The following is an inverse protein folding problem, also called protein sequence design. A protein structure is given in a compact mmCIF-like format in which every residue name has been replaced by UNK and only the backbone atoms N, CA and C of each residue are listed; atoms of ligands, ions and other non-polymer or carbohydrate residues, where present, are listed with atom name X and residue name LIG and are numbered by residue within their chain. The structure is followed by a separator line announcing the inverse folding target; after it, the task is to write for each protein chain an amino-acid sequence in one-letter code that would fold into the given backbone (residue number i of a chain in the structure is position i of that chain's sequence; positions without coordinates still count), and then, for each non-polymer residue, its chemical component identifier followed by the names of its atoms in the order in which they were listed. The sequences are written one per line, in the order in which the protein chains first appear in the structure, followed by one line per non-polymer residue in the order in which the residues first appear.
data_IF_953609089821
#
_entry.id   IF_953609089821
#
_cell.length_a   1.000
_cell.length_b   1.000
_cell.length_c   1.000
_cell.angle_alpha   90.00
_cell.angle_beta   90.00
_cell.angle_gamma   90.00
#
_symmetry.space_group_name_H-M   'P 1'
#
loop_
_entity.id
_entity.type
_entity.pdbx_description
1 polymer ?
#
# COMPACT_ATOMS: atom_id res chain seq x y z
N UNK A 1 15.36 -0.91 -8.47
CA UNK A 1 15.25 -1.18 -9.46
C UNK A 1 13.60 -0.43 -10.44
N UNK A 2 12.80 -0.93 -9.92
CA UNK A 2 11.59 -0.83 -10.03
C UNK A 2 11.13 1.17 -10.15
N UNK A 3 11.61 2.49 -9.57
CA UNK A 3 11.27 3.33 -9.58
C UNK A 3 12.20 4.40 -10.87
N UNK A 4 12.69 3.77 -11.62
CA UNK A 4 13.02 4.16 -12.24
C UNK A 4 12.65 3.40 -13.90
N UNK A 5 12.27 4.51 -14.81
CA UNK A 5 11.59 4.25 -16.02
C UNK A 5 12.29 3.44 -17.14
N UNK A 6 13.47 3.50 -16.99
CA UNK A 6 14.83 2.65 -17.77
C UNK A 6 14.60 1.41 -17.61
N UNK A 7 14.63 0.66 -15.69
CA UNK A 7 14.43 -1.00 -15.75
C UNK A 7 12.83 -0.77 -15.58
N UNK A 8 12.01 -0.61 -15.42
CA UNK A 8 10.63 -0.88 -15.62
C UNK A 8 10.38 -2.38 -16.49
N UNK A 9 10.57 -1.66 -17.80
CA UNK A 9 10.14 -3.15 -18.68
C UNK A 9 11.11 -4.18 -18.18
N UNK A 10 12.33 -4.18 -18.08
CA UNK A 10 13.33 -5.47 -17.77
C UNK A 10 12.53 -5.64 -16.64
N UNK A 11 12.75 -5.38 -15.32
CA UNK A 11 11.83 -5.90 -14.16
C UNK A 11 9.86 -6.45 -14.39
N UNK A 12 9.60 -5.96 -15.48
CA UNK A 12 8.18 -6.76 -15.82
C UNK A 12 8.35 -7.90 -16.46
N UNK A 13 9.48 -7.71 -17.12
CA UNK A 13 9.82 -9.16 -17.61
C UNK A 13 10.14 -10.82 -16.66
N UNK A 14 10.84 -10.13 -15.74
CA UNK A 14 11.26 -10.72 -14.60
C UNK A 14 10.46 -11.33 -13.49
N UNK A 15 9.29 -10.70 -13.46
CA UNK A 15 8.17 -10.65 -13.21
C UNK A 15 7.32 -11.69 -13.56
N UNK A 16 7.45 -11.77 -15.01
CA UNK A 16 6.63 -12.86 -15.75
C UNK A 16 6.84 -14.27 -15.62
N UNK A 17 8.68 -13.97 -15.83
CA UNK A 17 9.53 -15.65 -15.66
C UNK A 17 10.08 -15.77 -14.32
N UNK A 18 8.94 -15.58 -12.87
CA UNK A 18 9.22 -15.66 -11.87
C UNK A 18 9.67 -17.12 -11.60
N UNK A 19 9.79 -18.22 -12.45
CA UNK A 19 9.92 -19.78 -11.92
C UNK A 19 11.52 -20.00 -12.53
N UNK A 20 11.95 -18.90 -13.30
CA UNK A 20 13.54 -18.98 -14.05
C UNK A 20 14.21 -19.12 -12.46
N UNK A 21 15.30 -20.24 -12.67
CA UNK A 21 16.79 -19.71 -11.78
C UNK A 21 17.01 -18.30 -11.26
N UNK A 22 17.43 -18.10 -10.08
CA UNK A 22 17.52 -16.80 -9.45
C UNK A 22 18.65 -16.19 -9.96
N UNK A 23 19.88 -17.10 -10.06
CA UNK A 23 21.54 -16.74 -10.73
C UNK A 23 20.81 -16.27 -12.42
N UNK A 24 20.08 -16.81 -13.12
CA UNK A 24 19.95 -16.40 -14.78
C UNK A 24 19.30 -15.06 -14.53
N UNK A 25 18.28 -14.78 -13.59
CA UNK A 25 17.51 -13.29 -13.00
C UNK A 25 18.58 -12.20 -12.50
N UNK A 26 19.47 -12.70 -12.26
CA UNK A 26 20.54 -11.58 -11.73
C UNK A 26 21.58 -10.99 -12.83
N UNK A 27 21.93 -12.12 -13.58
CA UNK A 27 22.78 -12.02 -14.89
C UNK A 27 22.12 -11.77 -15.89
N UNK A 28 21.01 -11.43 -16.18
CA UNK A 28 20.07 -10.76 -16.74
C UNK A 28 19.59 -9.53 -16.91
N UNK A 29 19.58 -9.11 -15.60
CA UNK A 29 19.97 -7.60 -15.30
C UNK A 29 21.21 -7.42 -15.11
N UNK A 30 22.22 -8.23 -14.80
CA UNK A 30 23.16 -7.17 -14.85
C UNK A 30 24.06 -6.67 -16.09
N UNK A 31 23.66 -7.89 -17.22
CA UNK A 31 23.68 -7.49 -18.48
C UNK A 31 23.16 -6.77 -19.13
N UNK A 32 21.93 -6.73 -18.67
CA UNK A 32 20.89 -5.93 -19.26
C UNK A 32 21.09 -3.97 -19.27
N UNK A 33 21.43 -3.86 -18.16
CA UNK A 33 21.42 -2.87 -17.01
C UNK A 33 22.88 -1.86 -17.87
N UNK A 34 22.77 -0.65 -18.65
CA UNK A 34 24.21 -0.36 -18.13
C UNK A 34 24.25 0.73 -16.83
N UNK A 35 25.44 0.97 -16.77
CA UNK A 35 26.23 1.62 -15.22
C UNK A 35 25.31 3.09 -15.42
N UNK A 36 25.12 3.04 -13.74
CA UNK A 36 24.71 4.69 -13.65
C UNK A 36 24.31 4.54 -12.29
N UNK A 37 24.71 6.08 -11.67
CA UNK A 37 24.01 6.32 -10.29
C UNK A 37 22.80 6.37 -10.03
N UNK A 38 22.16 5.17 -10.00
CA UNK A 38 20.83 4.77 -9.37
C UNK A 38 20.71 4.54 -7.86
N UNK A 39 20.18 5.84 -7.32
CA UNK A 39 19.82 5.89 -6.21
C UNK A 39 18.85 6.51 -5.97
N UNK A 40 17.35 5.93 -5.38
CA UNK A 40 16.04 6.68 -5.29
C UNK A 40 15.86 5.59 -3.93
N UNK A 41 14.79 6.57 -2.78
CA UNK A 41 13.97 6.77 -1.61
C UNK A 41 13.39 5.27 -1.80
N UNK A 42 13.42 4.42 -0.78
CA UNK A 42 11.71 3.44 -1.13
C UNK A 42 10.89 4.01 -0.66
N UNK A 43 10.03 4.22 -2.21
CA UNK A 43 8.51 4.72 -1.61
C UNK A 43 7.80 4.31 -1.22
N UNK A 44 7.24 4.26 0.14
CA UNK A 44 6.43 3.74 0.99
C UNK A 44 4.83 4.62 0.64
N UNK A 45 3.89 3.22 0.80
CA UNK A 45 2.79 3.91 0.70
C UNK A 45 2.16 4.74 1.58
N UNK A 46 1.78 5.88 1.38
CA UNK A 46 1.54 6.61 2.87
C UNK A 46 -0.21 5.70 3.69
N UNK A 47 0.53 5.60 4.53
CA UNK A 47 -1.26 4.64 5.69
C UNK A 47 -1.64 5.71 5.91
N UNK A 48 -3.06 5.82 5.50
CA UNK A 48 -4.52 5.77 5.49
C UNK A 48 -5.12 5.84 7.29
N UNK A 49 -4.54 6.25 8.34
CA UNK A 49 -5.24 5.47 9.91
C UNK A 49 -6.42 5.46 9.65
N UNK A 50 -7.31 6.36 9.00
CA UNK A 50 -8.55 6.38 8.90
C UNK A 50 -9.82 5.33 8.23
N UNK A 51 -8.31 4.50 7.51
CA UNK A 51 -9.50 3.87 6.57
C UNK A 51 -9.46 2.13 7.22
N UNK A 52 -9.03 2.13 7.80
CA UNK A 52 -9.27 0.76 8.73
C UNK A 52 -10.53 1.28 9.36
N UNK A 53 -10.74 2.26 10.15
CA UNK A 53 -11.95 2.74 10.77
C UNK A 53 -13.52 2.31 10.14
N UNK A 54 -13.03 2.83 8.93
CA UNK A 54 -14.26 3.02 8.07
C UNK A 54 -14.65 1.85 7.18
N UNK A 55 -13.63 0.87 6.98
CA UNK A 55 -14.03 -0.31 7.09
C UNK A 55 -14.77 -1.31 8.17
N UNK A 56 -14.40 -0.90 9.24
CA UNK A 56 -14.98 -1.76 10.05
C UNK A 56 -15.96 -1.52 10.66
N UNK A 57 -16.26 -0.22 10.56
CA UNK A 57 -17.59 0.51 10.79
C UNK A 57 -18.94 0.54 9.46
N UNK A 58 -18.38 0.34 8.51
CA UNK A 58 -19.32 0.28 7.49
C UNK A 58 -19.19 -1.36 6.67
N UNK A 59 -18.06 -2.27 7.19
CA UNK A 59 -17.80 -3.24 6.48
C UNK A 59 -17.56 -3.47 4.87
N UNK A 60 -17.07 -1.78 4.31
CA UNK A 60 -16.72 -2.04 3.28
C UNK A 60 -15.54 -2.35 2.23
N UNK A 61 -15.39 -2.78 1.31
CA UNK A 61 -14.21 -2.96 0.63
C UNK A 61 -13.09 -1.95 0.56
N UNK A 62 -12.03 -2.48 0.12
CA UNK A 62 -10.60 -1.19 0.18
C UNK A 62 -10.63 -0.10 -0.68
N UNK A 63 -11.43 -0.15 -1.81
CA UNK A 63 -12.09 0.69 -2.71
C UNK A 63 -13.03 1.98 -2.12
N UNK A 64 -13.81 1.12 -1.85
CA UNK A 64 -15.58 1.79 -0.91
C UNK A 64 -14.79 2.37 0.26
N UNK A 65 -13.94 2.00 1.07
CA UNK A 65 -13.47 2.60 1.89
C UNK A 65 -12.96 4.06 1.74
N UNK A 66 -12.10 4.15 0.39
CA UNK A 66 -11.70 5.00 0.37
C UNK A 66 -12.60 6.32 -0.27
N UNK A 67 -13.51 5.99 -1.25
CA UNK A 67 -14.27 7.01 -1.57
C UNK A 67 -15.14 7.41 -0.40
N UNK A 68 -15.73 6.69 0.37
CA UNK A 68 -16.29 6.73 1.54
C UNK A 68 -15.62 8.09 2.29
N UNK A 69 -14.16 7.37 2.69
CA UNK A 69 -13.29 8.63 3.53
C UNK A 69 -13.03 10.26 2.41
N UNK A 70 -13.30 10.20 1.11
CA UNK A 70 -13.28 11.18 0.60
C UNK A 70 -14.73 12.06 0.75
N UNK A 71 -15.51 11.28 1.10
CA UNK A 71 -17.11 11.80 1.09
C UNK A 71 -17.65 12.35 2.83
N UNK A 72 -16.72 11.68 3.99
CA UNK A 72 -17.13 11.67 4.82
C UNK A 72 -16.09 13.19 5.77
N UNK A 73 -16.86 13.69 6.63
CA UNK A 73 -16.08 15.22 7.05
C UNK A 73 -15.51 14.42 8.33
N UNK A 74 -14.19 14.96 8.65
CA UNK A 74 -13.86 15.15 9.74
C UNK A 74 -14.66 14.91 10.96
N UNK A 75 -15.65 15.57 11.25
CA UNK A 75 -16.86 14.89 12.54
C UNK A 75 -17.06 14.00 12.32
N UNK A 76 -17.44 13.88 11.51
CA UNK A 76 -18.22 11.98 11.10
C UNK A 76 -16.80 11.02 11.68
N UNK A 77 -16.11 11.29 11.11
CA UNK A 77 -14.70 10.40 11.12
C UNK A 77 -14.43 10.08 12.65
N UNK A 78 -14.36 11.37 13.42
CA UNK A 78 -14.36 11.55 14.42
C UNK A 78 -15.84 10.53 15.46
N UNK A 79 -16.51 10.63 15.19
CA UNK A 79 -18.21 9.99 15.53
C UNK A 79 -18.11 8.45 15.37
N UNK A 80 -17.56 8.63 14.12
CA UNK A 80 -17.06 6.76 13.70
C UNK A 80 -16.08 6.24 14.83
N UNK A 81 -14.89 7.00 14.77
CA UNK A 81 -14.16 6.17 15.80
C UNK A 81 -14.54 6.61 17.28
N UNK A 82 -15.53 7.51 17.63
CA UNK A 82 -16.03 7.17 19.34
C UNK A 82 -16.83 5.85 19.46
N UNK A 83 -17.67 5.97 18.40
CA UNK A 83 -18.42 4.86 18.31
C UNK A 83 -17.66 3.39 18.24
N UNK A 84 -17.04 3.19 17.39
CA UNK A 84 -15.68 1.65 17.36
C UNK A 84 -15.36 2.11 18.69
N UNK A 85 -14.59 3.01 19.32
CA UNK A 85 -14.15 2.78 20.70
C UNK A 85 -15.38 2.19 21.66
N UNK A 86 -16.12 1.18 21.25
CA UNK A 86 -16.53 0.30 22.60
C UNK A 86 -16.04 -0.56 23.05
N UNK A 87 -15.63 0.03 24.22
CA UNK A 87 -14.59 -0.32 25.15
C UNK A 87 -14.07 -0.40 26.42
N UNK A 88 -15.05 0.08 27.14
CA UNK A 88 -14.40 0.81 28.79
C UNK A 88 -15.02 1.68 29.30
N UNK A 89 -16.49 2.26 29.89
CA UNK A 89 -16.83 2.47 30.76
C UNK A 89 -18.55 2.55 30.89
N UNK A 90 -19.16 1.17 31.13
CA UNK A 90 -20.57 0.70 31.84
C UNK A 90 -20.18 0.12 33.50
N UNK A 91 -19.52 0.31 33.66
CA UNK A 91 -19.78 -0.40 35.14
C UNK A 91 -20.33 0.56 36.03
N UNK A 92 -21.83 0.87 35.96
CA UNK A 92 -22.50 1.09 37.07
C UNK A 92 -23.03 -0.16 36.89
N UNK A 93 -23.17 -0.75 38.23
CA UNK A 93 -24.04 -1.78 38.59
C UNK A 93 -23.63 -2.41 39.89
#
# INVERSE_FOLDING_TARGET
MAPFTDTILLVNELNQHHHLDKKLQFDYLLNSLRPRNRFAPWMKAKKLDNLEDVKEFYGYGNEKARDALDILDTKQISAIKKKLKKGGRDGRG
#
